data_IF_044764968307
#
_entry.id   IF_044764968307
#
_cell.length_a   1.000
_cell.length_b   1.000
_cell.length_c   1.000
_cell.angle_alpha   90.00
_cell.angle_beta   90.00
_cell.angle_gamma   90.00
#
_symmetry.space_group_name_H-M   'P 1'
#
loop_
_entity.id
_entity.type
_entity.pdbx_description
1 polymer ?
#
# COMPACT_ATOMS: atom_id res chain seq x y z
N UNK A 1 0.74 20.79 7.79
CA UNK A 1 1.79 21.23 6.37
C UNK A 1 3.49 21.03 7.27
N UNK A 2 3.86 20.86 8.25
CA UNK A 2 5.01 20.34 8.52
C UNK A 2 5.66 19.34 8.26
N UNK A 3 4.32 18.60 8.43
CA UNK A 3 4.88 16.75 8.82
C UNK A 3 4.61 16.85 6.86
N UNK A 4 4.17 17.25 6.34
CA UNK A 4 4.36 17.31 4.60
C UNK A 4 5.46 17.35 4.33
N UNK A 5 6.21 18.54 4.98
CA UNK A 5 7.46 18.56 4.04
C UNK A 5 8.36 17.86 4.56
N UNK A 6 8.50 17.42 5.94
CA UNK A 6 9.09 15.93 6.05
C UNK A 6 9.20 14.57 5.29
N UNK A 7 7.64 14.15 5.21
CA UNK A 7 7.63 13.85 3.74
C UNK A 7 7.95 14.16 2.56
N UNK A 8 7.89 15.08 2.04
CA UNK A 8 8.30 15.39 0.71
C UNK A 8 10.04 15.58 1.16
N UNK A 9 10.87 15.91 1.66
CA UNK A 9 12.23 15.45 1.95
C UNK A 9 12.36 14.31 2.00
N UNK A 10 11.88 13.56 2.67
CA UNK A 10 12.01 12.19 2.59
C UNK A 10 11.80 10.80 1.68
N UNK A 11 10.88 11.75 1.15
CA UNK A 11 10.60 10.78 -0.34
C UNK A 11 10.98 11.45 -1.96
N UNK A 12 11.39 12.41 -1.23
CA UNK A 12 12.93 13.32 -2.46
C UNK A 12 13.99 13.44 -2.77
N UNK A 13 14.61 13.71 -0.94
CA UNK A 13 15.46 14.03 -0.72
C UNK A 13 16.96 13.45 -0.30
N UNK A 14 16.29 12.47 1.20
CA UNK A 14 16.97 11.85 1.74
C UNK A 14 17.09 10.50 2.16
N UNK A 15 15.47 9.45 1.40
CA UNK A 15 15.81 8.48 1.74
C UNK A 15 15.88 7.59 3.06
N UNK A 16 16.61 8.92 3.97
CA UNK A 16 16.92 8.15 5.64
C UNK A 16 16.04 9.16 6.47
N UNK A 17 15.37 8.81 7.25
CA UNK A 17 14.70 9.51 8.57
C UNK A 17 14.21 8.74 9.45
N UNK A 18 14.69 8.52 10.69
CA UNK A 18 14.29 7.65 11.84
C UNK A 18 12.75 8.47 12.33
N UNK A 19 11.81 7.41 12.55
CA UNK A 19 10.89 8.25 12.67
C UNK A 19 9.49 8.22 11.99
N UNK A 20 9.66 7.54 10.59
CA UNK A 20 8.72 7.49 9.83
C UNK A 20 7.53 6.53 10.38
N UNK A 21 7.59 5.91 10.67
CA UNK A 21 6.58 4.77 11.04
C UNK A 21 6.19 4.94 12.61
N UNK A 22 6.88 5.76 13.20
CA UNK A 22 6.16 6.79 14.59
C UNK A 22 5.13 7.43 14.17
N UNK A 23 5.72 8.14 13.08
CA UNK A 23 4.87 9.75 12.86
C UNK A 23 3.86 8.95 11.68
N UNK A 24 3.67 7.80 11.13
CA UNK A 24 2.69 7.68 10.23
C UNK A 24 1.35 6.91 11.58
N UNK A 25 1.94 6.33 12.24
CA UNK A 25 1.08 5.44 13.43
C UNK A 25 0.14 6.41 14.04
N UNK A 26 1.00 8.01 14.30
CA UNK A 26 -0.14 8.94 15.01
C UNK A 26 -1.18 9.76 13.64
N UNK A 27 -0.59 9.85 12.42
CA UNK A 27 -1.58 9.96 11.32
C UNK A 27 -2.47 9.31 10.98
N UNK A 28 -2.28 7.67 11.30
CA UNK A 28 -3.48 6.56 11.37
C UNK A 28 -4.07 6.87 12.27
N UNK A 29 -4.00 7.43 13.14
CA UNK A 29 -5.45 7.69 14.53
C UNK A 29 -5.76 8.99 14.06
N UNK A 30 -5.22 9.48 13.42
CA UNK A 30 -5.44 11.03 13.26
C UNK A 30 -7.37 10.91 11.93
N UNK A 31 -6.60 10.28 10.76
CA UNK A 31 -7.70 9.86 9.93
C UNK A 31 -8.44 8.92 10.49
N UNK A 32 -8.57 8.07 11.20
CA UNK A 32 -9.44 7.10 11.84
C UNK A 32 -10.36 8.73 12.08
N UNK A 33 -9.93 9.51 13.10
CA UNK A 33 -10.52 10.87 13.73
C UNK A 33 -11.56 11.93 12.44
N UNK A 34 -11.33 11.71 11.04
CA UNK A 34 -11.57 12.21 10.50
C UNK A 34 -13.35 12.87 9.53
N UNK A 35 -13.76 13.92 10.59
CA UNK A 35 -15.08 13.87 10.17
C UNK A 35 -15.46 13.83 8.83
N UNK A 36 -16.72 13.31 8.31
CA UNK A 36 -17.47 13.28 6.80
C UNK A 36 -18.07 14.20 6.51
N UNK A 37 -18.11 14.58 5.14
CA UNK A 37 -17.28 14.09 3.74
C UNK A 37 -15.74 14.00 4.13
N UNK A 38 -14.82 13.62 3.57
CA UNK A 38 -13.59 14.12 3.52
C UNK A 38 -13.18 15.16 2.92
N UNK A 39 -12.25 16.25 3.59
CA UNK A 39 -12.13 17.50 2.99
C UNK A 39 -11.43 16.85 1.53
N UNK A 40 -10.84 17.88 0.56
CA UNK A 40 -10.07 17.53 -0.46
C UNK A 40 -8.65 17.96 -0.39
N UNK A 41 -8.11 18.73 0.47
CA UNK A 41 -6.79 18.63 1.56
C UNK A 41 -6.58 16.78 2.07
N UNK A 42 -7.30 16.35 2.54
CA UNK A 42 -7.40 15.37 2.77
C UNK A 42 -6.77 13.92 2.19
N UNK A 43 -7.99 14.46 0.74
CA UNK A 43 -7.30 13.35 -0.81
C UNK A 43 -6.11 13.71 -1.23
N UNK A 44 -6.39 14.78 -1.29
CA UNK A 44 -4.70 15.34 -2.07
C UNK A 44 -3.53 14.88 -1.15
N UNK A 45 -3.61 14.46 0.11
CA UNK A 45 -2.36 14.02 1.13
C UNK A 45 -2.29 12.57 0.82
N UNK A 46 -3.42 11.89 0.65
CA UNK A 46 -3.17 10.27 0.50
C UNK A 46 -2.54 10.32 -0.69
N UNK A 47 -2.84 10.91 -2.20
CA UNK A 47 -3.04 10.75 -3.10
C UNK A 47 -1.33 11.57 -3.71
N UNK A 48 -0.54 12.34 -2.70
CA UNK A 48 0.48 13.03 -3.45
C UNK A 48 1.36 12.73 -2.10
N UNK A 49 0.93 12.53 -1.19
CA UNK A 49 2.21 11.75 0.08
C UNK A 49 2.09 10.61 0.61
N UNK A 50 1.12 9.96 1.18
CA UNK A 50 0.91 8.74 1.42
C UNK A 50 1.37 7.49 0.47
N UNK A 51 0.78 7.70 -0.98
CA UNK A 51 1.22 7.10 -1.80
C UNK A 51 2.81 6.50 -2.59
N UNK A 52 2.94 8.01 -2.68
CA UNK A 52 4.50 7.91 -3.06
C UNK A 52 5.38 7.46 -1.81
N UNK A 53 4.75 7.13 -1.27
CA UNK A 53 6.27 6.71 0.35
C UNK A 53 5.87 5.09 -0.19
N UNK A 54 5.31 4.42 -0.73
CA UNK A 54 5.63 2.80 -1.60
C UNK A 54 6.69 2.92 -2.43
N UNK A 55 6.80 4.08 -3.06
CA UNK A 55 8.06 4.03 -4.05
C UNK A 55 9.61 4.44 -2.94
N UNK A 56 10.07 4.47 -2.25
CA UNK A 56 11.21 4.43 -0.99
C UNK A 56 11.46 2.99 -0.69
N UNK A 57 12.61 2.76 -1.01
CA UNK A 57 13.74 1.51 -0.99
C UNK A 57 13.48 1.11 0.61
N UNK A 58 13.20 1.71 1.28
CA UNK A 58 13.07 1.33 2.93
C UNK A 58 11.92 1.21 3.42
N UNK A 59 10.99 0.90 2.50
CA UNK A 59 9.38 0.63 2.47
C UNK A 59 9.19 -0.01 4.16
N UNK A 60 10.34 -1.40 4.37
CA UNK A 60 9.89 -2.49 5.07
C UNK A 60 9.39 -1.64 6.75
N UNK A 61 10.22 -0.79 7.11
CA UNK A 61 10.43 0.20 8.17
C UNK A 61 9.00 0.66 8.84
N UNK A 62 8.30 0.90 7.71
CA UNK A 62 7.23 1.37 7.98
C UNK A 62 5.94 0.95 7.36
N UNK A 63 5.82 0.07 6.84
CA UNK A 63 4.93 -0.85 5.60
C UNK A 63 3.86 -0.58 6.15
N UNK A 64 3.61 -1.50 7.82
CA UNK A 64 2.34 -2.03 8.62
C UNK A 64 1.51 -0.13 8.61
N UNK A 65 2.47 0.27 8.99
CA UNK A 65 2.05 1.85 9.43
C UNK A 65 1.33 2.69 8.19
N UNK A 66 1.72 2.96 7.16
CA UNK A 66 1.59 3.11 5.61
C UNK A 66 -0.07 2.31 5.06
N UNK A 67 -0.07 1.10 5.28
CA UNK A 67 -1.08 0.26 4.81
C UNK A 67 -2.37 0.64 5.62
N UNK A 68 -1.82 0.54 7.23
CA UNK A 68 -3.32 1.28 8.17
C UNK A 68 -3.43 2.41 7.45
N UNK A 69 -2.71 3.55 7.29
CA UNK A 69 -3.03 4.72 6.84
C UNK A 69 -4.11 5.13 6.04
N UNK A 70 -3.55 3.67 4.69
CA UNK A 70 -3.97 3.81 3.30
C UNK A 70 -5.92 3.45 3.57
N UNK A 71 -5.90 1.75 4.44
CA UNK A 71 -7.48 1.59 4.98
C UNK A 71 -8.06 2.47 5.05
N UNK A 72 -7.40 3.18 6.25
CA UNK A 72 -8.67 4.04 7.19
C UNK A 72 -9.35 5.37 6.12
N UNK A 73 -8.29 5.30 4.83
CA UNK A 73 -8.91 6.51 4.18
C UNK A 73 -10.44 5.89 3.18
N UNK A 74 -9.92 4.48 2.68
CA UNK A 74 -11.02 3.56 1.57
C UNK A 74 -12.00 3.77 2.76
N UNK A 75 -12.16 3.14 4.11
CA UNK A 75 -13.52 2.98 4.49
C UNK A 75 -13.83 4.10 4.93
N UNK A 76 -13.49 5.70 5.10
CA UNK A 76 -13.94 6.83 4.85
C UNK A 76 -14.69 7.29 3.71
N UNK A 77 -13.99 6.57 2.49
CA UNK A 77 -13.80 7.71 0.97
C UNK A 77 -13.94 6.50 0.26
N UNK A 78 -14.79 5.84 0.30
CA UNK A 78 -13.99 4.32 -0.89
C UNK A 78 -14.17 4.76 -1.97
N UNK A 79 -14.46 5.78 -3.18
CA UNK A 79 -14.42 6.29 -4.37
C UNK A 79 -13.17 7.08 -4.50
N UNK A 80 -12.21 6.31 -3.12
CA UNK A 80 -10.65 6.67 -3.35
C UNK A 80 -10.22 5.32 -3.74
N UNK A 81 -10.85 4.15 -3.93
CA UNK A 81 -10.52 2.83 -3.93
C UNK A 81 -9.56 2.69 -5.86
N UNK A 82 -9.86 3.09 -6.46
CA UNK A 82 -9.57 3.28 -8.06
C UNK A 82 -8.35 4.07 -8.21
N UNK A 83 -8.44 5.19 -7.81
CA UNK A 83 -7.17 5.82 -7.86
C UNK A 83 -5.48 5.11 -6.87
N UNK A 84 -5.89 5.07 -5.62
CA UNK A 84 -4.94 4.16 -4.79
C UNK A 84 -4.02 2.82 -5.49
N UNK A 85 -5.33 1.82 -5.99
CA UNK A 85 -5.06 0.48 -6.56
C UNK A 85 -4.03 0.34 -7.87
N UNK A 86 -4.50 1.94 -8.55
CA UNK A 86 -4.06 2.27 -9.58
C UNK A 86 -2.60 2.80 -9.31
N UNK A 87 -2.56 3.57 -8.55
CA UNK A 87 -1.18 4.17 -7.68
C UNK A 87 -0.11 2.64 -7.43
N UNK A 88 -0.57 1.75 -6.65
CA UNK A 88 -0.09 0.92 -6.33
C UNK A 88 0.54 -0.09 -7.56
N UNK A 89 -0.58 -0.31 -8.59
CA UNK A 89 0.17 -0.78 -9.99
C UNK A 89 1.17 -0.60 -10.36
N UNK A 90 0.64 1.25 -10.35
CA UNK A 90 2.08 1.99 -11.12
C UNK A 90 3.51 1.72 -10.47
N UNK A 91 3.16 1.97 -8.65
CA UNK A 91 4.64 1.15 -7.95
C UNK A 91 4.96 0.30 -8.10
N UNK A 92 4.33 -0.84 -8.65
CA UNK A 92 4.93 -2.07 -8.54
C UNK A 92 6.13 -2.25 -8.32
N UNK A 93 6.75 -3.20 -7.64
CA UNK A 93 8.45 -3.52 -7.56
C UNK A 93 8.32 -4.39 -8.43
N UNK A 94 9.57 -4.17 -9.33
CA UNK A 94 9.95 -4.99 -10.88
C UNK A 94 10.98 -6.36 -9.98
N UNK A 95 11.87 -6.19 -9.03
CA UNK A 95 12.69 -6.49 -8.50
C UNK A 95 13.36 -6.59 -7.17
N UNK A 96 12.84 -6.53 -6.49
CA UNK A 96 12.20 -6.46 -5.17
C UNK A 96 11.76 -7.40 -4.58
N UNK A 97 11.63 -8.88 -4.62
CA UNK A 97 10.57 -9.41 -3.96
C UNK A 97 9.89 -9.06 -2.50
N UNK A 98 11.01 -9.02 -1.28
CA UNK A 98 10.57 -8.78 -0.09
C UNK A 98 9.32 -7.47 0.01
N UNK A 99 9.71 -6.80 -1.21
CA UNK A 99 8.48 -6.03 -1.06
C UNK A 99 7.36 -6.05 -2.13
N UNK A 100 7.09 -6.69 -2.97
CA UNK A 100 6.40 -7.42 -3.84
C UNK A 100 5.19 -8.04 -2.97
N UNK A 101 5.97 -8.83 -2.03
CA UNK A 101 5.32 -9.73 -0.75
C UNK A 101 4.44 -8.29 0.17
N UNK A 102 5.07 -7.35 0.23
CA UNK A 102 4.38 -6.18 1.04
C UNK A 102 3.25 -5.97 -0.21
N UNK A 103 3.19 -5.83 -1.02
CA UNK A 103 2.50 -5.20 -1.45
C UNK A 103 0.93 -5.89 -1.86
N UNK A 104 1.03 -6.87 -2.16
CA UNK A 104 0.18 -8.22 -2.05
C UNK A 104 -0.09 -7.93 -0.96
N UNK A 105 0.08 -7.62 0.61
CA UNK A 105 -0.62 -7.92 1.64
C UNK A 105 -1.40 -6.90 1.72
N UNK A 106 -1.01 -5.56 1.48
CA UNK A 106 -1.97 -4.54 1.52
C UNK A 106 -3.24 -4.22 0.49
N UNK A 107 -2.82 -5.08 -0.94
CA UNK A 107 -3.55 -5.37 -1.19
C UNK A 107 -4.87 -5.66 -1.04
N UNK A 108 -4.70 -7.29 -0.57
CA UNK A 108 -5.37 -8.11 0.54
C UNK A 108 -5.98 -6.89 1.33
N UNK A 109 -5.69 -6.27 2.12
CA UNK A 109 -6.43 -5.57 3.07
C UNK A 109 -7.14 -4.35 2.63
N UNK A 110 -7.07 -4.09 1.54
CA UNK A 110 -7.26 -2.79 0.73
C UNK A 110 -8.60 -3.94 0.22
N UNK A 111 -8.85 -5.31 -0.34
CA UNK A 111 -9.64 -6.01 -0.88
C UNK A 111 -10.95 -6.85 0.41
N UNK A 112 -10.44 -6.43 1.53
CA UNK A 112 -11.58 -6.80 2.41
C UNK A 112 -11.90 -6.03 2.90
N UNK A 113 -12.07 -4.79 2.10
CA UNK A 113 -13.11 -3.14 2.44
C UNK A 113 -13.58 -2.72 1.37
N UNK A 114 -12.54 -3.14 0.32
CA UNK A 114 -13.44 -2.72 -1.22
C UNK A 114 -14.79 -2.91 -1.10
N UNK A 115 -15.74 -1.79 -1.90
CA UNK A 115 -17.11 -2.13 -2.12
C UNK A 115 -17.24 -2.73 -3.78
N UNK A 116 -18.42 -3.64 -4.12
CA UNK A 116 -18.32 -4.00 -5.09
C UNK A 116 -18.46 -3.32 -6.55
N UNK A 117 -18.79 -1.76 -6.56
CA UNK A 117 -19.06 -0.96 -7.37
C UNK A 117 -17.68 -0.55 -7.99
N UNK A 118 -16.68 -0.68 -6.81
CA UNK A 118 -15.44 0.00 -7.37
C UNK A 118 -14.23 -1.15 -7.55
N UNK A 119 -14.48 -2.32 -7.06
CA UNK A 119 -13.64 -3.53 -6.91
C UNK A 119 -13.92 -3.67 -9.01
N UNK A 120 -15.38 -3.34 -9.58
CA UNK A 120 -15.32 -3.72 -10.75
C UNK A 120 -14.46 -2.60 -11.72
N UNK A 121 -14.46 -1.53 -11.36
CA UNK A 121 -13.47 -0.46 -12.00
C UNK A 121 -12.08 -0.80 -11.75
N UNK A 122 -11.22 -1.95 -10.82
CA UNK A 122 -9.89 -1.95 -10.74
C UNK A 122 -9.75 -3.42 -11.45
N UNK A 123 -10.53 -4.43 -11.63
CA UNK A 123 -10.53 -6.17 -11.06
C UNK A 123 -9.71 -6.43 -12.81
N UNK A 124 -9.64 -5.70 -13.55
CA UNK A 124 -9.12 -6.43 -14.97
C UNK A 124 -7.81 -5.97 -14.59
N UNK A 125 -7.33 -4.77 -14.33
CA UNK A 125 -5.78 -4.64 -14.25
C UNK A 125 -5.07 -4.71 -12.86
N UNK A 126 -5.63 -5.59 -11.78
CA UNK A 126 -5.29 -6.02 -10.61
C UNK A 126 -5.16 -7.71 -10.64
N UNK A 127 -5.32 -8.10 -11.31
CA UNK A 127 -5.83 -9.71 -12.19
C UNK A 127 -4.87 -10.00 -13.03
N UNK A 128 -4.48 -9.03 -13.65
CA UNK A 128 -3.29 -9.07 -14.88
C UNK A 128 -1.89 -8.96 -13.75
N UNK A 129 -2.22 -7.90 -12.88
CA UNK A 129 -0.48 -8.25 -12.37
C UNK A 129 -0.93 -9.32 -11.27
N UNK A 130 -1.88 -10.12 -10.58
CA UNK A 130 -1.65 -10.90 -10.22
C UNK A 130 -1.11 -12.19 -10.49
N UNK A 131 -1.64 -12.34 -11.96
CA UNK A 131 -0.99 -13.54 -12.79
C UNK A 131 0.24 -13.46 -13.05
N UNK A 132 1.19 -12.16 -13.22
CA UNK A 132 2.38 -12.06 -12.70
C UNK A 132 3.12 -12.47 -12.26
N UNK A 133 2.53 -12.06 -10.84
CA UNK A 133 2.92 -12.49 -9.63
C UNK A 133 3.33 -13.76 -9.16
N UNK A 134 2.18 -14.45 -9.13
CA UNK A 134 1.90 -15.92 -9.82
C UNK A 134 2.86 -17.43 -10.72
N UNK A 135 3.17 -16.24 -11.49
CA UNK A 135 3.79 -16.97 -12.52
C UNK A 135 5.61 -16.16 -12.39
N UNK A 136 5.57 -15.49 -11.34
CA UNK A 136 7.28 -15.29 -10.82
C UNK A 136 7.89 -16.60 -10.61
N UNK A 137 9.15 -16.81 -11.21
CA UNK A 137 9.92 -17.96 -10.57
C UNK A 137 10.23 -17.75 -9.35
N UNK A 138 9.95 -17.20 -8.19
CA UNK A 138 10.06 -16.80 -6.62
C UNK A 138 8.93 -17.12 -6.48
N UNK A 139 7.87 -17.07 -6.89
CA UNK A 139 6.76 -17.97 -5.89
C UNK A 139 6.44 -18.96 -6.01
N UNK A 140 6.92 -19.46 -7.80
CA UNK A 140 6.70 -20.44 -7.98
C UNK A 140 7.92 -21.63 -7.07
N UNK A 141 8.85 -20.91 -6.62
CA UNK A 141 9.77 -21.81 -5.79
C UNK A 141 9.27 -21.71 -4.28
N UNK A 142 8.59 -20.61 -3.88
CA UNK A 142 7.85 -20.94 -2.00
C UNK A 142 6.94 -21.63 -2.70
N UNK A 143 6.21 -21.52 -3.39
CA UNK A 143 4.91 -22.52 -3.43
C UNK A 143 5.18 -23.72 -3.84
N UNK A 144 6.30 -24.21 -4.14
CA UNK A 144 7.34 -25.99 -4.37
C UNK A 144 7.84 -25.60 -3.01
N UNK A 145 8.61 -25.05 -2.11
CA UNK A 145 8.85 -25.19 -1.12
C UNK A 145 7.56 -25.63 0.28
N UNK A 146 6.39 -25.12 0.21
CA UNK A 146 5.99 -25.35 0.60
C UNK A 146 4.84 -26.60 0.57
N UNK A 147 4.73 -27.28 -0.62
CA UNK A 147 4.35 -27.98 -0.76
C UNK A 147 5.15 -29.38 -0.07
N UNK A 148 6.68 -29.49 -0.24
CA UNK A 148 7.71 -30.06 0.28
C UNK A 148 7.70 -30.44 1.67
N UNK A 149 7.46 -28.97 2.52
CA UNK A 149 7.16 -29.33 3.80
C UNK A 149 5.98 -29.89 4.18
N UNK A 150 4.62 -29.50 3.61
CA UNK A 150 3.62 -30.50 4.45
C UNK A 150 3.43 -31.87 3.63
N UNK A 151 5.03 -32.49 2.61
CA UNK A 151 4.52 -33.63 2.65
C UNK A 151 5.84 -34.27 3.31
N UNK A 152 6.92 -33.46 4.19
CA UNK A 152 7.40 -34.29 5.33
C UNK A 152 7.01 -34.08 7.06
N UNK A 153 5.85 -33.61 6.88
CA UNK A 153 5.24 -33.84 8.07
C UNK A 153 3.97 -34.53 8.41
#
# INVERSE_FOLDING_TARGET
KQINNIFYRFIYETEHHNGIAELLEILGSIINGFALPLKEEHKIFLLKVLLPLHKVKSLSVYHPQLAYCVVQFLEKDSTLTEPVVMALLKYWPKTHSPKEVMFLNELEEILDVIEPSEFVKIMEPLFRQLAKCVSSPHFQREAKNERTRRSMG
#
